data_IF_141835426706
#
_entry.id   IF_141835426706
#
_cell.length_a   1.000
_cell.length_b   1.000
_cell.length_c   1.000
_cell.angle_alpha   90.00
_cell.angle_beta   90.00
_cell.angle_gamma   90.00
#
_symmetry.space_group_name_H-M   'P 1'
#
loop_
_entity.id
_entity.type
_entity.pdbx_description
1 polymer ?
#
# COMPACT_ATOMS: atom_id res chain seq x y z
N UNK A 1 -20.34 61.04 11.06
CA UNK A 1 -20.30 59.69 11.28
C UNK A 1 -20.26 58.79 9.89
N UNK A 2 -20.33 59.14 8.44
CA UNK A 2 -19.95 58.30 7.24
C UNK A 2 -18.44 58.02 7.67
N UNK A 3 -17.89 58.60 7.78
CA UNK A 3 -16.36 58.27 8.27
C UNK A 3 -16.22 57.30 9.15
N UNK A 4 -17.03 57.40 9.83
CA UNK A 4 -16.54 56.65 11.01
C UNK A 4 -17.11 55.06 10.69
N UNK A 5 -18.10 55.06 10.06
CA UNK A 5 -18.92 53.59 9.12
C UNK A 5 -17.88 53.23 8.32
N UNK A 6 -17.15 54.22 7.64
CA UNK A 6 -16.11 53.54 6.47
C UNK A 6 -14.56 53.10 6.92
N UNK A 7 -14.63 53.38 8.23
CA UNK A 7 -13.40 52.96 8.66
C UNK A 7 -13.59 51.41 9.52
N UNK A 8 -14.99 51.45 9.99
CA UNK A 8 -15.16 50.13 10.81
C UNK A 8 -15.34 48.66 9.33
N UNK A 9 -15.82 49.54 8.12
CA UNK A 9 -15.72 48.51 6.97
C UNK A 9 -14.63 47.92 6.85
N UNK A 10 -13.65 49.07 6.55
CA UNK A 10 -11.51 48.66 6.58
C UNK A 10 -11.35 46.94 7.23
N UNK A 11 -11.45 47.63 9.06
CA UNK A 11 -11.03 46.64 9.47
C UNK A 11 -11.91 45.35 9.43
N UNK A 12 -13.14 44.98 9.21
CA UNK A 12 -13.59 44.08 8.86
C UNK A 12 -13.04 42.92 7.60
N UNK A 13 -12.41 43.51 6.34
CA UNK A 13 -11.76 42.81 5.26
C UNK A 13 -10.17 42.29 5.97
N UNK A 14 -9.50 42.80 7.18
CA UNK A 14 -8.06 42.45 7.07
C UNK A 14 -8.38 41.00 7.95
N UNK A 15 -9.47 40.21 8.85
CA UNK A 15 -9.92 39.44 9.73
C UNK A 15 -9.81 38.18 8.83
N UNK A 16 -9.88 38.58 7.31
CA UNK A 16 -10.42 37.17 6.46
C UNK A 16 -9.05 37.05 5.43
N UNK A 17 -7.59 36.46 6.43
CA UNK A 17 -6.57 35.91 5.63
C UNK A 17 -6.75 34.84 6.78
N UNK A 18 -7.47 33.87 6.39
CA UNK A 18 -6.70 32.42 6.97
C UNK A 18 -6.08 31.88 5.87
N UNK A 19 -5.35 31.68 5.54
CA UNK A 19 -4.82 31.51 4.92
C UNK A 19 -4.23 29.90 5.52
N UNK A 20 -5.03 29.06 4.84
CA UNK A 20 -4.96 27.33 4.97
C UNK A 20 -3.67 27.43 4.84
N UNK A 21 -2.60 27.10 5.38
CA UNK A 21 -1.72 26.29 5.27
C UNK A 21 -2.01 25.65 5.11
N UNK A 22 -1.76 25.00 3.64
CA UNK A 22 -2.19 23.70 3.27
C UNK A 22 -0.72 22.92 4.85
N UNK A 23 -1.42 22.25 5.11
CA UNK A 23 -0.50 21.10 6.03
C UNK A 23 -0.26 20.18 5.00
N UNK A 24 0.74 19.97 4.48
CA UNK A 24 1.32 18.82 3.75
C UNK A 24 1.83 18.43 4.46
N UNK A 25 0.49 17.54 5.36
CA UNK A 25 0.85 16.13 5.89
C UNK A 25 1.67 15.46 5.29
N UNK A 26 3.11 15.90 5.80
CA UNK A 26 4.01 14.57 5.12
C UNK A 26 4.00 13.02 5.44
N UNK A 27 2.36 12.84 5.79
CA UNK A 27 1.63 12.08 4.81
C UNK A 27 1.86 10.74 4.95
N UNK A 28 2.12 10.05 6.08
CA UNK A 28 2.41 8.75 6.21
C UNK A 28 0.96 8.17 6.05
N UNK A 29 0.39 8.13 4.65
CA UNK A 29 -0.60 7.75 4.28
C UNK A 29 -0.33 6.23 4.13
N UNK A 30 -1.51 5.43 5.41
CA UNK A 30 -1.53 4.12 5.52
C UNK A 30 -2.10 3.98 3.99
N UNK A 31 -1.45 3.35 3.49
CA UNK A 31 -2.49 3.27 1.95
C UNK A 31 -2.94 1.09 2.18
N UNK A 32 -3.89 1.09 2.80
CA UNK A 32 -4.19 -0.08 2.88
C UNK A 32 -4.47 -1.11 1.74
N UNK A 33 -4.21 -2.67 1.33
CA UNK A 33 -4.29 -2.61 0.26
C UNK A 33 -5.51 -3.11 0.00
N UNK A 34 -6.12 -2.85 -1.27
CA UNK A 34 -7.43 -2.91 -1.62
C UNK A 34 -7.66 -4.54 -3.17
N UNK A 35 -8.71 -4.75 -2.66
CA UNK A 35 -9.13 -5.36 -3.58
C UNK A 35 -9.55 -5.07 -4.83
N UNK A 36 -9.19 -5.31 -6.18
CA UNK A 36 -9.83 -5.22 -7.19
C UNK A 36 -10.54 -6.44 -8.12
N UNK A 37 -10.30 -7.17 -7.87
CA UNK A 37 -11.13 -8.84 -8.51
C UNK A 37 -10.01 -10.39 -8.37
N UNK A 38 -11.05 -10.78 -8.74
CA UNK A 38 -10.52 -12.38 -7.89
C UNK A 38 -11.01 -13.04 -9.46
N UNK A 39 -10.20 -14.24 -9.44
CA UNK A 39 -10.52 -15.49 -10.59
C UNK A 39 -11.86 -16.74 -10.07
N UNK A 40 -11.52 -16.43 -8.76
CA UNK A 40 -12.90 -17.62 -8.10
C UNK A 40 -11.54 -18.85 -7.54
N UNK A 41 -10.42 -18.78 -8.52
CA UNK A 41 -9.26 -19.94 -8.32
C UNK A 41 -8.15 -19.47 -7.71
N UNK A 42 -8.18 -18.45 -6.82
CA UNK A 42 -6.95 -18.00 -5.69
C UNK A 42 -6.08 -17.42 -6.36
N UNK A 43 -6.05 -16.49 -7.69
CA UNK A 43 -5.40 -15.43 -8.08
C UNK A 43 -6.47 -13.94 -7.58
N UNK A 44 -5.58 -13.49 -7.56
CA UNK A 44 -6.38 -12.18 -6.75
C UNK A 44 -5.06 -10.72 -7.56
N UNK A 45 -6.28 -9.94 -8.40
CA UNK A 45 -5.53 -8.32 -8.88
C UNK A 45 -5.99 -7.61 -7.44
N UNK A 46 -4.97 -6.88 -7.51
CA UNK A 46 -5.16 -6.07 -5.99
C UNK A 46 -4.69 -4.54 -6.16
N UNK A 47 -5.04 -3.46 -5.82
CA UNK A 47 -4.30 -2.22 -5.79
C UNK A 47 -3.43 -2.09 -4.40
N UNK A 48 -2.54 -1.46 -4.44
CA UNK A 48 -1.41 -0.64 -3.21
C UNK A 48 -0.35 0.48 -3.84
N UNK A 49 0.00 1.25 -2.30
CA UNK A 49 0.93 2.02 -2.89
C UNK A 49 1.79 1.75 -1.69
N UNK A 50 3.29 1.72 -2.20
CA UNK A 50 4.35 2.67 -1.02
C UNK A 50 5.42 3.36 -1.86
N UNK A 51 6.09 3.43 -0.73
CA UNK A 51 7.25 4.43 -0.42
C UNK A 51 8.56 3.53 -0.63
N UNK A 52 9.58 4.54 -0.78
CA UNK A 52 10.75 4.50 -1.00
C UNK A 52 12.12 5.28 -1.48
N UNK A 53 13.19 5.02 -1.49
CA UNK A 53 14.43 6.06 -1.84
C UNK A 53 14.34 6.06 -3.61
N UNK A 54 14.24 4.85 -4.12
CA UNK A 54 14.05 4.50 -5.36
C UNK A 54 13.18 4.09 -5.45
N UNK A 55 12.89 3.80 -7.11
CA UNK A 55 11.85 3.67 -7.98
C UNK A 55 11.74 1.71 -7.90
N UNK A 56 12.83 1.38 -8.09
CA UNK A 56 12.94 -0.15 -7.47
C UNK A 56 12.82 -0.76 -6.42
N UNK A 57 13.01 0.13 -4.89
CA UNK A 57 12.59 -0.09 -3.80
C UNK A 57 11.37 -0.21 -3.51
N UNK A 58 10.50 0.99 -4.28
CA UNK A 58 9.19 1.03 -3.80
C UNK A 58 8.77 -0.20 -4.64
N UNK A 59 8.82 -0.60 -5.49
CA UNK A 59 8.32 -1.97 -6.36
C UNK A 59 8.64 -3.18 -5.39
N UNK A 60 9.45 -3.34 -5.08
CA UNK A 60 9.98 -3.95 -3.85
C UNK A 60 8.96 -4.42 -2.51
N UNK A 61 8.95 -3.19 -1.90
CA UNK A 61 8.42 -2.64 -1.03
C UNK A 61 6.96 -2.85 -1.11
N UNK A 62 6.05 -2.16 -2.21
CA UNK A 62 4.59 -2.63 -2.54
C UNK A 62 4.55 -4.17 -2.82
N UNK A 63 5.61 -4.96 -3.01
CA UNK A 63 5.19 -6.41 -3.28
C UNK A 63 5.28 -7.32 -1.95
N UNK A 64 6.29 -6.98 -1.63
CA UNK A 64 6.46 -7.37 0.30
C UNK A 64 5.22 -7.12 1.54
N UNK A 65 4.82 -5.68 0.92
CA UNK A 65 3.45 -5.14 1.66
C UNK A 65 2.47 -6.39 1.28
N UNK A 66 1.87 -6.41 0.09
CA UNK A 66 0.99 -7.00 -0.78
C UNK A 66 1.09 -8.69 -0.24
N UNK A 67 2.06 -9.58 0.03
CA UNK A 67 2.35 -10.78 -0.27
C UNK A 67 1.69 -10.50 1.83
N UNK A 68 2.43 -10.22 2.51
CA UNK A 68 2.01 -9.60 3.98
C UNK A 68 0.70 -9.57 4.33
N UNK A 69 -0.14 -8.74 3.61
CA UNK A 69 -1.29 -8.50 3.50
C UNK A 69 -2.16 -10.00 3.47
N UNK A 70 -1.69 -10.52 2.24
CA UNK A 70 -2.42 -11.43 2.17
C UNK A 70 -2.05 -12.86 2.88
N UNK A 71 -0.78 -13.25 3.76
CA UNK A 71 -0.08 -13.83 3.92
C UNK A 71 -0.89 -14.14 5.74
N UNK A 72 -0.92 -12.50 6.52
CA UNK A 72 -1.06 -12.47 7.67
C UNK A 72 -2.39 -11.35 8.17
N UNK A 73 -2.85 -10.99 7.05
CA UNK A 73 -3.56 -9.54 7.81
C UNK A 73 -5.41 -10.15 7.32
N UNK A 74 -5.23 -10.41 5.67
CA UNK A 74 -6.17 -10.15 4.91
C UNK A 74 -6.79 -8.99 4.13
N UNK A 75 -7.26 -9.06 3.37
CA UNK A 75 -8.02 -8.05 2.58
C UNK A 75 -9.08 -7.59 2.66
N UNK A 76 -9.53 -6.62 3.46
CA UNK A 76 -10.99 -6.04 3.87
C UNK A 76 -11.28 -5.09 3.10
N UNK A 77 -10.23 -4.21 2.33
CA UNK A 77 -11.16 -3.10 1.11
C UNK A 77 -10.81 -3.46 -0.18
N UNK A 78 -11.65 -2.54 -0.17
CA UNK A 78 -11.94 -2.79 -1.94
C UNK A 78 -13.33 -3.71 -2.28
N UNK A 79 -13.23 -4.34 -3.68
CA UNK A 79 -13.98 -5.45 -3.33
C UNK A 79 -14.43 -6.54 -2.82
N UNK A 80 -15.67 -6.87 -2.18
CA UNK A 80 -16.41 -7.37 -0.95
C UNK A 80 -16.32 -8.87 -1.68
N UNK A 81 -16.02 -9.28 -3.04
CA UNK A 81 -16.19 -10.41 -3.29
C UNK A 81 -14.83 -11.33 -3.28
N UNK A 82 -13.50 -10.82 -2.71
CA UNK A 82 -12.32 -11.31 -2.58
C UNK A 82 -11.88 -11.98 -1.63
N UNK A 83 -10.93 -12.68 -1.31
CA UNK A 83 -10.21 -13.10 -0.05
C UNK A 83 -10.21 -12.62 0.91
N UNK A 84 -11.63 -12.28 2.01
CA UNK A 84 -11.08 -11.36 2.90
C UNK A 84 -9.90 -12.06 4.11
N UNK A 85 -9.91 -13.25 3.98
CA UNK A 85 -9.14 -13.96 5.31
C UNK A 85 -7.57 -14.08 4.99
N UNK A 86 -6.73 -13.88 5.49
CA UNK A 86 -5.38 -13.67 5.77
C UNK A 86 -4.75 -15.56 5.16
N UNK A 87 -4.35 -16.49 4.82
CA UNK A 87 -3.71 -17.40 4.47
C UNK A 87 -3.21 -17.90 6.11
N UNK A 88 -2.60 -17.45 7.19
CA UNK A 88 -2.13 -17.67 8.29
C UNK A 88 -3.20 -16.98 9.22
N UNK A 89 -3.91 -17.94 10.05
CA UNK A 89 -4.55 -17.03 11.35
C UNK A 89 -4.20 -16.16 12.20
N UNK A 90 -3.13 -17.38 12.69
CA UNK A 90 -2.22 -17.32 13.99
C UNK A 90 -1.10 -16.46 14.06
N UNK A 91 -1.40 -14.97 14.49
CA UNK A 91 -0.32 -14.58 14.29
C UNK A 91 0.91 -14.44 14.69
N UNK A 92 1.42 -15.51 15.84
CA UNK A 92 2.41 -15.73 16.45
C UNK A 92 3.40 -16.21 15.50
N UNK A 93 2.94 -16.86 14.31
CA UNK A 93 3.69 -17.46 13.27
C UNK A 93 4.41 -16.79 12.76
N UNK A 94 4.55 -15.50 11.96
CA UNK A 94 4.87 -14.30 11.69
C UNK A 94 6.62 -14.26 12.62
N UNK A 95 6.04 -14.28 13.78
CA UNK A 95 7.04 -14.01 15.15
C UNK A 95 8.06 -15.09 15.03
N UNK A 96 7.25 -15.98 15.90
CA UNK A 96 7.67 -17.56 16.00
C UNK A 96 8.88 -18.32 14.57
N UNK A 97 8.44 -17.91 13.67
CA UNK A 97 8.94 -18.40 12.03
C UNK A 97 9.80 -17.24 11.52
N UNK A 98 10.13 -15.96 11.79
CA UNK A 98 10.73 -14.34 11.27
C UNK A 98 11.85 -14.71 10.58
N UNK A 99 12.53 -15.69 10.58
CA UNK A 99 13.69 -16.10 9.73
C UNK A 99 13.66 -16.72 8.56
N UNK A 100 12.59 -17.50 8.45
CA UNK A 100 11.50 -17.90 7.23
C UNK A 100 10.95 -17.43 6.59
N UNK A 101 10.14 -16.23 6.95
CA UNK A 101 9.63 -15.41 6.32
C UNK A 101 10.40 -14.46 6.06
N UNK A 102 11.32 -14.08 6.88
CA UNK A 102 12.81 -13.14 5.70
C UNK A 102 13.18 -13.82 4.39
N UNK A 103 13.50 -15.16 4.46
CA UNK A 103 13.71 -16.05 3.18
C UNK A 103 12.65 -16.41 2.66
N UNK A 104 11.42 -16.49 2.54
CA UNK A 104 10.45 -16.79 2.08
C UNK A 104 9.83 -15.53 1.17
N UNK A 105 10.15 -13.80 1.95
CA UNK A 105 10.08 -13.09 0.83
C UNK A 105 10.81 -13.09 -0.19
N UNK A 106 11.92 -13.05 -0.18
CA UNK A 106 13.03 -13.05 -0.70
C UNK A 106 13.31 -14.09 -1.91
N UNK A 107 13.19 -15.11 -1.63
CA UNK A 107 12.32 -16.28 -2.52
C UNK A 107 11.17 -16.19 -3.28
N UNK A 108 10.05 -15.44 -2.66
CA UNK A 108 8.74 -15.28 -4.03
C UNK A 108 9.35 -14.10 -4.49
N UNK A 109 10.02 -13.12 -4.20
CA UNK A 109 10.33 -11.48 -4.85
C UNK A 109 11.26 -12.63 -6.06
N UNK A 110 11.78 -12.89 -6.17
CA UNK A 110 12.76 -13.76 -6.77
C UNK A 110 12.13 -14.72 -7.88
N UNK A 111 10.96 -15.13 -7.80
CA UNK A 111 10.08 -15.71 -8.73
C UNK A 111 8.60 -15.01 -8.91
N UNK A 112 8.85 -14.16 -10.03
CA UNK A 112 7.71 -13.19 -10.44
C UNK A 112 6.11 -14.21 -10.20
N UNK A 113 6.16 -15.64 -10.62
CA UNK A 113 5.36 -16.32 -10.51
C UNK A 113 4.15 -16.81 -9.35
N UNK A 114 4.13 -16.05 -8.34
CA UNK A 114 3.40 -15.84 -6.94
C UNK A 114 2.84 -14.29 -7.10
N UNK A 115 4.06 -13.50 -6.99
CA UNK A 115 3.34 -12.24 -7.41
C UNK A 115 3.81 -11.03 -8.25
N UNK A 116 3.24 -10.38 -9.11
CA UNK A 116 3.95 -9.44 -10.11
C UNK A 116 3.30 -8.12 -9.89
N UNK A 117 3.72 -6.97 -10.68
CA UNK A 117 2.93 -5.73 -10.50
C UNK A 117 3.03 -5.45 -12.36
N UNK A 118 1.03 -5.98 -12.18
CA UNK A 118 0.15 -5.98 -13.46
C UNK A 118 0.16 -4.44 -14.43
N UNK A 119 0.27 -3.62 -13.51
CA UNK A 119 0.19 -2.10 -13.32
C UNK A 119 1.08 -1.05 -12.72
N UNK A 120 1.73 -0.35 -13.31
CA UNK A 120 2.18 0.80 -13.00
C UNK A 120 1.36 2.37 -13.03
N UNK A 121 1.28 2.86 -12.17
CA UNK A 121 0.54 3.99 -12.51
C UNK A 121 1.19 5.10 -11.72
N UNK A 122 2.90 5.29 -11.59
CA UNK A 122 3.49 6.39 -11.46
C UNK A 122 3.55 6.94 -13.00
N UNK A 123 3.71 8.42 -13.09
CA UNK A 123 4.29 9.18 -14.43
C UNK A 123 5.78 9.21 -14.05
N UNK A 124 6.30 9.53 -15.04
CA UNK A 124 7.78 9.85 -15.37
C UNK A 124 7.97 11.01 -14.51
N UNK A 125 7.56 12.12 -14.47
CA UNK A 125 7.33 13.29 -13.49
C UNK A 125 7.35 12.33 -11.91
N UNK A 126 6.52 11.68 -11.56
CA UNK A 126 6.73 11.47 -10.22
C UNK A 126 7.79 10.65 -9.67
N UNK A 127 8.07 10.12 -10.80
CA UNK A 127 9.67 9.62 -10.46
C UNK A 127 10.75 10.44 -10.30
N UNK A 128 11.05 11.42 -11.44
CA UNK A 128 12.09 11.97 -11.33
C UNK A 128 12.17 12.98 -9.70
N UNK A 129 10.29 12.98 -9.33
CA UNK A 129 10.55 13.68 -7.87
C UNK A 129 10.93 12.80 -6.92
N UNK A 130 11.03 11.16 -7.35
CA UNK A 130 11.13 10.45 -5.99
C UNK A 130 12.79 10.85 -5.33
N UNK A 131 13.70 11.11 -6.57
CA UNK A 131 15.36 11.46 -6.41
C UNK A 131 15.42 12.93 -5.23
N UNK A 132 14.29 13.85 -5.53
CA UNK A 132 14.21 15.12 -4.57
C UNK A 132 13.55 15.03 -2.77
N UNK A 133 12.36 14.14 -3.07
CA UNK A 133 11.57 14.36 -1.93
C UNK A 133 11.38 12.76 -1.00
N UNK A 134 12.22 11.45 -1.52
CA UNK A 134 12.04 10.34 -1.48
C UNK A 134 11.22 9.78 -0.47
N UNK A 135 9.81 10.35 -0.22
CA UNK A 135 8.49 10.34 0.35
C UNK A 135 7.04 10.42 -0.59
N UNK A 136 7.66 10.23 -1.74
CA UNK A 136 6.23 9.87 -2.78
C UNK A 136 5.76 8.31 -2.73
N UNK A 137 4.69 8.23 -2.62
CA UNK A 137 3.89 6.74 -2.11
C UNK A 137 3.61 6.62 -3.74
N UNK A 138 3.81 5.44 -4.53
CA UNK A 138 3.30 4.89 -5.67
C UNK A 138 2.54 4.37 -6.11
N UNK A 139 1.53 4.09 -6.98
CA UNK A 139 0.52 3.07 -6.79
C UNK A 139 1.01 2.22 -8.04
N UNK A 140 0.14 0.87 -7.42
CA UNK A 140 0.62 -0.65 -8.49
C UNK A 140 -0.62 -0.73 -8.35
N UNK A 141 -0.92 -1.94 -9.65
CA UNK A 141 -1.79 -3.05 -9.36
C UNK A 141 -0.74 -4.77 -9.77
N UNK A 142 -1.60 -5.17 -8.51
CA UNK A 142 -0.39 -6.54 -8.37
C UNK A 142 -1.34 -7.67 -8.57
N UNK A 143 -0.95 -8.10 -9.74
CA UNK A 143 -1.09 -9.89 -9.32
C UNK A 143 -0.67 -10.71 -8.55
N UNK A 144 -1.68 -11.59 -7.70
CA UNK A 144 -1.11 -12.49 -6.71
C UNK A 144 -1.73 -13.79 -7.06
N UNK A 145 -0.80 -15.28 -7.07
CA UNK A 145 -1.66 -16.08 -7.20
C UNK A 145 -1.42 -17.05 -5.16
N UNK A 146 -2.68 -16.51 -5.14
CA UNK A 146 -2.81 -16.75 -3.32
C UNK A 146 -3.01 -18.41 -3.11
N UNK A 147 -3.55 -19.13 -4.10
CA UNK A 147 -3.30 -20.39 -4.19
C UNK A 147 -1.82 -21.42 -4.20
N UNK A 148 -1.18 -20.88 -4.92
CA UNK A 148 0.74 -21.26 -5.03
C UNK A 148 1.28 -20.92 -3.59
N UNK A 149 0.62 -19.44 -3.16
CA UNK A 149 1.36 -19.05 -1.84
C UNK A 149 1.29 -20.04 -0.90
N UNK A 150 -0.20 -20.21 -0.93
CA UNK A 150 -0.78 -21.09 -0.06
C UNK A 150 -0.61 -22.50 0.14
N UNK A 151 -0.26 -23.17 -0.89
CA UNK A 151 0.47 -24.52 -1.09
C UNK A 151 1.78 -24.44 -0.60
N UNK A 152 2.48 -23.49 -0.77
CA UNK A 152 3.98 -23.93 -0.66
C UNK A 152 4.14 -23.45 0.91
N UNK A 153 3.52 -22.98 1.18
CA UNK A 153 3.78 -22.74 2.80
C UNK A 153 3.29 -24.29 3.68
N UNK A 154 1.92 -24.94 2.65
CA UNK A 154 1.63 -26.37 3.48
C UNK A 154 2.96 -26.98 3.05
N UNK A 155 3.92 -27.11 1.84
CA UNK A 155 4.42 -28.29 1.08
C UNK A 155 5.59 -27.74 2.29
N UNK A 156 6.17 -26.87 2.66
CA UNK A 156 7.10 -26.52 3.67
C UNK A 156 7.04 -26.99 5.34
N UNK A 157 5.18 -27.15 5.40
CA UNK A 157 5.18 -27.63 6.82
C UNK A 157 4.83 -26.12 7.89
N UNK A 158 4.71 -25.09 7.21
CA UNK A 158 4.35 -23.96 7.73
C UNK A 158 2.99 -23.64 8.48
N UNK A 159 1.79 -24.23 7.74
CA UNK A 159 0.36 -24.37 8.30
C UNK A 159 0.03 -25.89 7.54
N UNK A 160 -0.91 -26.45 8.52
CA UNK A 160 -1.98 -27.96 7.85
C UNK A 160 -2.42 -27.47 6.87
N UNK A 161 -3.00 -28.53 6.04
CA UNK A 161 -3.97 -28.78 5.27
C UNK A 161 -5.61 -28.60 5.72
#
# INVERSE_FOLDING_TARGET
>A
MKKLKLLAFIIAIISCSCSQKVVLDKGNYNYQVAGISTDGNGRLIVKSFATGRTYEEIKVNVLKKVIREIVFVGITNGNNAMFQKPIITDVRVETDKQDYFLKFYTSLLSTQDFVSISREFATKQEIKMLEKTQNLALGFEISVDRSRIKEKLMNEGIIKN
#
